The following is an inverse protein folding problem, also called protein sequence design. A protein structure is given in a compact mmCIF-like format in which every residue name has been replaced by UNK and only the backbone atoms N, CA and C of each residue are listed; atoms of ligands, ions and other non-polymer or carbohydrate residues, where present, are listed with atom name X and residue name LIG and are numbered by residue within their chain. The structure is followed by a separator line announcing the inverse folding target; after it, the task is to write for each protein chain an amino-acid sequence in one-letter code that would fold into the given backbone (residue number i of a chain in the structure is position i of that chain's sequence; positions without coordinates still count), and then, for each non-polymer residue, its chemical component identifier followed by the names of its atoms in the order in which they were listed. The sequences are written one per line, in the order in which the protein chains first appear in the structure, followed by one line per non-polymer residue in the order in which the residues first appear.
data_IF_438867359115
#
_entry.id   IF_438867359115
#
_cell.length_a   1.000
_cell.length_b   1.000
_cell.length_c   1.000
_cell.angle_alpha   90.00
_cell.angle_beta   90.00
_cell.angle_gamma   90.00
#
_symmetry.space_group_name_H-M   'P 1'
#
loop_
_entity.id
_entity.type
_entity.pdbx_description
1 polymer ?
#
# COMPACT_ATOMS: atom_id res chain seq x y z
N UNK A 1 12.91 -9.64 20.39
CA UNK A 1 13.43 -8.59 19.96
C UNK A 1 11.87 -8.37 18.42
N UNK A 2 11.78 -7.56 18.40
CA UNK A 2 10.55 -7.28 17.76
C UNK A 2 11.60 -7.32 16.86
N UNK A 3 10.62 -8.37 15.03
CA UNK A 3 11.09 -7.83 14.01
C UNK A 3 10.72 -7.04 13.58
N UNK A 4 10.78 -6.64 12.21
CA UNK A 4 10.12 -5.64 11.22
C UNK A 4 8.79 -5.91 11.60
N UNK A 5 8.47 -4.48 11.34
CA UNK A 5 7.01 -4.11 11.61
C UNK A 5 6.43 -5.01 10.13
N UNK A 6 5.11 -4.92 10.64
CA UNK A 6 4.28 -6.23 9.66
C UNK A 6 4.25 -4.85 8.08
N UNK A 7 3.74 -5.44 6.94
CA UNK A 7 3.44 -4.30 6.04
C UNK A 7 2.25 -5.22 5.36
N UNK A 8 1.34 -4.16 5.07
CA UNK A 8 0.15 -4.27 4.69
C UNK A 8 0.07 -3.63 3.09
N UNK A 9 -0.75 -3.87 2.06
CA UNK A 9 -0.60 -3.62 0.97
C UNK A 9 -2.09 -3.39 0.06
N UNK A 10 -2.58 -2.20 0.14
CA UNK A 10 -3.94 -2.07 -0.23
C UNK A 10 -4.21 -1.63 -1.61
N UNK A 11 -4.67 -2.58 -2.18
CA UNK A 11 -4.77 -2.10 -3.92
C UNK A 11 -6.21 -1.60 -4.53
N UNK A 12 -6.38 -0.90 -5.00
CA UNK A 12 -7.19 -0.33 -5.61
C UNK A 12 -8.52 0.45 -4.81
N UNK A 13 -8.52 1.03 -3.79
CA UNK A 13 -8.99 1.59 -2.78
C UNK A 13 -9.15 3.09 -3.25
N UNK A 14 -10.44 3.69 -3.01
CA UNK A 14 -10.48 5.17 -3.57
C UNK A 14 -9.66 5.68 -2.42
N UNK A 15 -9.73 7.32 -2.61
CA UNK A 15 -8.76 8.06 -2.16
C UNK A 15 -9.52 8.15 -0.21
N UNK A 16 -10.85 8.13 0.14
CA UNK A 16 -11.49 8.21 0.88
C UNK A 16 -10.97 6.97 1.73
N UNK A 17 -11.35 5.71 1.45
CA UNK A 17 -11.82 4.19 1.81
C UNK A 17 -10.36 3.82 1.89
N UNK A 18 -9.57 3.78 1.09
CA UNK A 18 -7.95 3.46 1.08
C UNK A 18 -7.35 4.43 2.57
N UNK A 19 -7.08 5.25 2.23
CA UNK A 19 -6.98 6.19 3.52
C UNK A 19 -7.06 6.28 4.67
N UNK A 20 -8.43 5.62 5.31
CA UNK A 20 -8.92 5.51 6.19
C UNK A 20 -8.34 3.77 6.77
N UNK A 21 -8.21 3.03 6.00
CA UNK A 21 -7.78 1.42 6.11
C UNK A 21 -6.08 1.83 6.72
N UNK A 22 -5.17 2.73 5.76
CA UNK A 22 -3.80 3.11 5.74
C UNK A 22 -3.94 3.68 7.23
N UNK A 23 -4.81 4.52 7.78
CA UNK A 23 -4.56 5.15 9.16
C UNK A 23 -5.19 3.98 10.10
N UNK A 24 -5.68 3.22 9.95
CA UNK A 24 -5.96 2.25 10.96
C UNK A 24 -5.54 1.03 11.10
N UNK A 25 -3.97 0.92 10.59
CA UNK A 25 -3.43 0.29 10.21
C UNK A 25 -2.44 0.70 10.81
N UNK A 26 -1.21 1.96 10.21
CA UNK A 26 -0.50 2.80 10.70
C UNK A 26 -1.20 2.83 12.20
N UNK A 27 -1.80 3.29 12.54
CA UNK A 27 -2.00 3.58 14.60
C UNK A 27 -2.05 1.98 14.91
N UNK A 28 -1.93 0.63 14.32
CA UNK A 28 -1.85 -0.78 14.95
C UNK A 28 0.34 -0.99 14.74
N UNK A 29 0.74 0.15 13.88
CA UNK A 29 1.82 -0.34 13.91
C UNK A 29 3.13 -1.12 12.75
N UNK A 30 1.68 -1.02 11.65
CA UNK A 30 1.67 -1.55 10.38
C UNK A 30 2.49 -0.33 9.61
N UNK A 31 3.19 -0.78 8.65
CA UNK A 31 3.50 -0.32 7.54
C UNK A 31 2.75 -0.46 6.11
N UNK A 32 2.42 1.02 5.56
CA UNK A 32 1.23 0.50 4.65
C UNK A 32 1.72 1.31 3.43
N UNK A 33 1.40 0.03 2.08
CA UNK A 33 1.64 0.61 1.24
C UNK A 33 -0.09 0.87 0.43
N UNK A 34 -0.16 1.71 -0.52
CA UNK A 34 -1.05 2.19 -1.04
C UNK A 34 -1.16 2.17 -2.33
N UNK A 35 -2.06 1.50 -3.05
CA UNK A 35 -2.13 1.51 -4.13
C UNK A 35 -3.19 1.64 -5.22
N UNK A 36 -3.14 2.85 -5.87
CA UNK A 36 -4.51 3.17 -6.62
C UNK A 36 -4.00 4.21 -7.53
N UNK A 37 -5.36 4.63 -9.04
CA UNK A 37 -4.45 5.36 -10.09
C UNK A 37 -4.72 6.80 -9.61
N UNK A 38 -4.95 7.39 -8.22
CA UNK A 38 -5.44 8.87 -8.26
C UNK A 38 -4.12 9.02 -7.04
N UNK A 39 -3.57 8.56 -6.48
CA UNK A 39 -2.56 8.74 -5.86
C UNK A 39 -1.30 9.22 -6.71
N UNK A 40 -0.28 10.16 -5.55
CA UNK A 40 0.93 10.85 -6.37
C UNK A 40 2.05 9.83 -4.93
N UNK A 41 3.27 9.46 -5.95
CA UNK A 41 4.35 8.85 -5.76
C UNK A 41 4.77 9.96 -4.98
N UNK A 42 4.78 10.83 -4.70
CA UNK A 42 5.82 12.24 -4.19
C UNK A 42 5.07 12.10 -3.07
N UNK A 43 3.83 12.38 -2.60
CA UNK A 43 3.28 11.83 -1.54
C UNK A 43 3.40 10.57 -0.18
N UNK A 44 4.20 10.21 -0.65
CA UNK A 44 4.99 8.89 -0.02
C UNK A 44 5.44 9.46 1.21
N UNK A 45 5.52 9.33 2.39
CA UNK A 45 5.78 9.48 3.63
C UNK A 45 6.96 8.15 4.07
N UNK A 46 8.00 8.44 4.94
CA UNK A 46 8.02 7.37 5.90
C UNK A 46 7.16 6.31 6.25
N UNK A 47 5.92 6.38 6.26
CA UNK A 47 5.06 5.09 7.06
C UNK A 47 4.16 4.94 5.86
N UNK A 48 3.92 5.77 5.29
CA UNK A 48 2.93 5.22 4.15
C UNK A 48 3.73 5.48 2.58
N UNK A 49 3.61 4.45 1.98
CA UNK A 49 4.37 4.61 0.16
C UNK A 49 3.04 4.84 -0.41
N UNK A 50 2.81 5.16 -1.49
CA UNK A 50 1.99 5.69 -1.98
C UNK A 50 2.28 5.29 -3.59
N UNK A 51 1.75 4.27 -4.38
CA UNK A 51 1.96 3.98 -5.85
C UNK A 51 0.74 3.89 -6.62
N UNK A 52 1.38 4.74 -7.29
CA UNK A 52 0.48 5.03 -8.45
C UNK A 52 -0.26 3.74 -9.53
N UNK A 53 -1.21 3.14 -9.32
CA UNK A 53 -1.29 2.01 -10.11
C UNK A 53 -2.63 1.88 -11.16
N UNK A 54 -2.71 1.54 -12.01
CA UNK A 54 -4.11 1.46 -12.98
C UNK A 54 -4.46 -0.08 -13.16
N UNK A 55 -4.90 -0.89 -12.21
CA UNK A 55 -5.43 -2.53 -11.93
C UNK A 55 -6.16 -3.24 -12.99
N UNK A 56 -6.40 -2.34 -14.05
CA UNK A 56 -6.85 -2.85 -15.51
C UNK A 56 -5.52 -3.47 -16.06
N UNK A 57 -4.34 -2.38 -15.77
CA UNK A 57 -2.77 -3.13 -16.31
C UNK A 57 -2.59 -4.49 -15.18
N UNK A 58 -2.08 -5.90 -15.84
CA UNK A 58 -1.80 -6.67 -14.69
C UNK A 58 -0.46 -6.09 -14.24
N UNK A 59 0.27 -5.92 -15.39
CA UNK A 59 2.12 -4.84 -14.91
C UNK A 59 2.03 -3.96 -13.73
N UNK A 60 1.14 -3.17 -13.71
CA UNK A 60 1.12 -2.38 -12.59
C UNK A 60 0.49 -2.93 -11.15
N UNK A 61 -0.10 -3.85 -11.36
CA UNK A 61 -0.43 -4.78 -10.35
C UNK A 61 0.64 -5.58 -9.73
N UNK A 62 1.69 -6.46 -10.22
CA UNK A 62 2.86 -6.93 -10.17
C UNK A 62 4.02 -5.90 -9.89
N UNK A 63 3.72 -4.77 -10.35
CA UNK A 63 4.71 -3.27 -10.00
C UNK A 63 4.56 -3.14 -8.72
N UNK A 64 3.12 -3.05 -8.25
CA UNK A 64 2.75 -2.50 -6.68
C UNK A 64 3.18 -3.61 -5.61
N UNK A 65 3.33 -5.17 -5.69
CA UNK A 65 4.14 -5.79 -5.12
C UNK A 65 5.30 -5.74 -5.11
N UNK A 66 6.43 -5.43 -5.99
CA UNK A 66 7.86 -5.34 -6.34
C UNK A 66 7.90 -4.08 -5.46
N UNK A 67 7.29 -2.86 -5.42
CA UNK A 67 7.78 -1.87 -5.22
C UNK A 67 7.25 -2.20 -3.55
N UNK A 68 6.72 -2.50 -2.87
CA UNK A 68 6.15 -3.16 -1.80
C UNK A 68 7.69 -3.79 -1.00
N UNK A 69 7.38 -4.47 -1.32
CA UNK A 69 8.25 -5.78 -1.36
C UNK A 69 9.70 -5.38 -0.79
N UNK A 70 10.11 -4.65 -2.45
CA UNK A 70 11.45 -3.69 -1.66
C UNK A 70 11.96 -2.01 -0.88
N UNK A 71 10.34 -1.59 -1.03
CA UNK A 71 10.33 -0.71 0.04
C UNK A 71 10.04 -0.79 1.61
N UNK A 72 9.16 -1.88 1.81
CA UNK A 72 8.56 -2.31 3.58
C UNK A 72 8.78 -3.65 3.61
N UNK A 73 9.32 -4.40 2.50
CA UNK A 73 8.77 -5.44 2.92
C UNK A 73 8.06 -6.77 2.26
N UNK A 74 8.16 -7.90 2.62
CA UNK A 74 6.79 -8.83 2.11
C UNK A 74 5.33 -8.21 3.15
N UNK A 75 4.84 -8.15 1.95
CA UNK A 75 3.10 -7.56 2.91
C UNK A 75 2.53 -8.96 3.83
N UNK A 76 2.17 -9.19 5.25
CA UNK A 76 1.59 -10.00 5.55
C UNK A 76 0.34 -9.61 5.48
N UNK A 77 -0.22 -8.54 4.89
CA UNK A 77 -1.66 -8.16 5.07
C UNK A 77 -2.36 -7.87 3.33
N UNK A 78 -2.61 -8.15 2.59
CA UNK A 78 -2.79 -7.48 1.08
C UNK A 78 -4.34 -7.37 1.11
N UNK A 79 -5.10 -5.81 1.30
CA UNK A 79 -6.80 -5.88 0.98
C UNK A 79 -6.63 -5.31 -0.45
N UNK A 80 -7.82 -5.41 -1.26
CA UNK A 80 -8.10 -5.86 -2.35
C UNK A 80 -9.28 -4.87 -2.43
N UNK A 81 -9.58 -3.74 -3.18
CA UNK A 81 -10.95 -3.18 -3.45
C UNK A 81 -10.87 -2.56 -4.91
N UNK A 82 -11.72 -3.99 -5.21
CA UNK A 82 -11.86 -3.83 -6.80
C UNK A 82 -12.19 -2.49 -7.43
N UNK A 83 -12.69 -1.48 -6.70
CA UNK A 83 -13.71 -0.28 -7.48
C UNK A 83 -12.80 0.86 -7.49
#
# INVERSE_FOLDING_TARGET
MPGTPPVILILGAGPNIGQGIARLFAAKGYKVALASRSLQEADSTPEQLNIKSDFANTDDVIHAFTRTKKELGVPSVVVYNGK
#
